data_IF_267122370016
#
_entry.id   IF_267122370016
#
_cell.length_a   1.000
_cell.length_b   1.000
_cell.length_c   1.000
_cell.angle_alpha   90.00
_cell.angle_beta   90.00
_cell.angle_gamma   90.00
#
_symmetry.space_group_name_H-M   'P 1'
#
loop_
_entity.id
_entity.type
_entity.pdbx_description
1 polymer ?
#
# COMPACT_ATOMS: atom_id res chain seq x y z
N UNK A 1 26.34 -15.87 22.83
CA UNK A 1 26.14 -15.66 21.80
C UNK A 1 24.57 -14.89 21.35
N UNK A 2 24.71 -13.73 21.24
CA UNK A 2 23.69 -12.78 20.90
C UNK A 2 23.35 -12.66 19.71
N UNK A 3 22.59 -13.31 19.15
CA UNK A 3 22.04 -12.72 17.73
C UNK A 3 21.22 -11.64 18.02
N UNK A 4 22.00 -10.50 17.54
CA UNK A 4 21.60 -9.50 16.77
C UNK A 4 20.49 -9.41 16.06
N UNK A 5 20.01 -9.36 15.94
CA UNK A 5 18.29 -8.94 14.30
C UNK A 5 18.86 -8.26 14.01
N UNK A 6 20.14 -7.89 12.90
CA UNK A 6 20.52 -7.29 12.14
C UNK A 6 19.00 -6.30 11.37
N UNK A 7 19.00 -5.10 11.62
CA UNK A 7 18.01 -4.27 11.20
C UNK A 7 17.22 -4.70 10.28
N UNK A 8 16.22 -4.88 10.66
CA UNK A 8 14.96 -5.24 9.12
C UNK A 8 13.90 -3.90 9.33
N UNK A 9 14.72 -3.20 8.30
CA UNK A 9 13.91 -1.92 8.08
C UNK A 9 12.36 -2.04 7.11
N UNK A 10 11.48 -1.83 7.79
CA UNK A 10 10.40 -2.17 6.66
C UNK A 10 10.31 -1.45 5.98
N UNK A 11 10.46 -1.46 4.34
CA UNK A 11 10.38 -0.26 3.08
C UNK A 11 9.17 0.37 3.17
N UNK A 12 9.43 1.30 3.57
CA UNK A 12 7.68 2.11 2.93
C UNK A 12 7.49 2.73 1.49
N UNK A 13 8.54 3.38 0.63
CA UNK A 13 8.13 2.67 -0.70
C UNK A 13 7.86 1.73 -1.20
N UNK A 14 8.34 0.25 -0.83
CA UNK A 14 7.43 -0.57 -1.40
C UNK A 14 6.07 -0.90 -1.08
N UNK A 15 5.94 -0.62 0.32
CA UNK A 15 4.18 -0.79 0.80
C UNK A 15 3.22 0.10 -0.15
N UNK A 16 3.84 1.33 -0.47
CA UNK A 16 2.90 2.28 -1.05
C UNK A 16 2.90 1.94 -2.87
N UNK A 17 4.44 1.00 -3.17
CA UNK A 17 4.06 0.88 -4.66
C UNK A 17 3.00 -0.50 -4.79
N UNK A 18 2.30 -1.47 -3.89
CA UNK A 18 1.66 -2.52 -3.40
C UNK A 18 0.08 -1.44 -3.28
N UNK A 19 -0.28 -0.78 -2.39
CA UNK A 19 -1.25 -0.15 -2.59
C UNK A 19 -1.99 0.77 -4.09
N UNK A 20 -0.57 1.35 -4.37
CA UNK A 20 -0.99 2.12 -5.64
C UNK A 20 -1.03 0.84 -6.95
N UNK A 21 -0.42 -0.17 -7.01
CA UNK A 21 -0.44 -1.16 -7.78
C UNK A 21 -2.18 -1.88 -7.82
N UNK A 22 -2.73 -2.04 -6.43
CA UNK A 22 -4.11 -2.69 -6.29
C UNK A 22 -4.35 -1.70 -6.95
N UNK A 23 -4.67 -0.61 -6.66
CA UNK A 23 -5.79 0.52 -6.70
C UNK A 23 -5.78 0.60 -8.74
N UNK A 24 -4.77 0.51 -9.13
CA UNK A 24 -4.71 0.89 -10.64
C UNK A 24 -5.01 -0.17 -10.67
N UNK A 25 -4.77 -2.08 -10.34
CA UNK A 25 -5.67 -2.80 -11.08
C UNK A 25 -7.09 -3.27 -10.44
N UNK A 26 -7.66 -2.64 -9.70
CA UNK A 26 -9.21 -2.26 -9.34
C UNK A 26 -9.69 -1.25 -10.29
N UNK A 27 -9.00 -0.05 -10.45
CA UNK A 27 -10.01 0.71 -11.40
C UNK A 27 -9.39 0.18 -12.65
N UNK A 28 -8.75 -0.63 -12.97
CA UNK A 28 -8.83 -1.05 -14.52
C UNK A 28 -9.90 -2.05 -14.64
N UNK A 29 -9.93 -3.10 -13.73
CA UNK A 29 -11.04 -3.89 -13.46
C UNK A 29 -12.57 -3.17 -13.80
N UNK A 30 -12.70 -1.81 -13.17
CA UNK A 30 -14.00 -1.12 -13.25
C UNK A 30 -14.18 -0.82 -14.88
N UNK A 31 -13.27 -0.02 -15.42
CA UNK A 31 -12.91 0.27 -16.71
C UNK A 31 -13.26 -1.03 -17.77
N UNK A 32 -12.93 -2.40 -17.49
CA UNK A 32 -13.40 -3.33 -18.65
C UNK A 32 -14.74 -4.00 -17.71
N UNK A 33 -14.95 -3.76 -17.08
CA UNK A 33 -16.22 -3.79 -16.54
C UNK A 33 -17.45 -2.68 -17.20
N UNK A 34 -17.25 -1.66 -17.63
CA UNK A 34 -17.97 -0.50 -17.60
C UNK A 34 -18.46 0.34 -17.01
N UNK A 35 -17.95 -0.17 -15.68
CA UNK A 35 -18.64 0.53 -14.87
C UNK A 35 -18.03 2.30 -14.78
N UNK A 36 -16.74 2.56 -15.15
CA UNK A 36 -16.08 3.57 -14.96
C UNK A 36 -15.41 4.02 -16.47
N UNK A 37 -14.81 4.90 -17.35
CA UNK A 37 -14.42 5.70 -17.80
C UNK A 37 -13.13 5.37 -17.59
N UNK A 38 -12.15 5.31 -18.66
CA UNK A 38 -10.63 5.56 -18.67
C UNK A 38 -9.86 6.62 -17.99
N UNK A 39 -10.63 7.46 -18.26
CA UNK A 39 -10.67 8.78 -17.96
C UNK A 39 -10.97 9.37 -16.43
N UNK A 40 -11.87 8.49 -16.08
CA UNK A 40 -12.16 8.54 -14.58
C UNK A 40 -11.33 7.56 -14.21
N UNK A 41 -11.00 7.07 -14.01
CA UNK A 41 -9.91 5.74 -13.47
C UNK A 41 -8.78 6.60 -13.69
N UNK A 42 -8.22 7.29 -14.18
CA UNK A 42 -7.15 7.97 -14.49
C UNK A 42 -6.60 8.83 -13.01
N UNK A 43 -7.88 9.56 -13.35
CA UNK A 43 -8.01 10.69 -12.94
C UNK A 43 -8.22 10.18 -10.55
N UNK A 44 -9.31 9.35 -10.75
CA UNK A 44 -9.01 8.63 -9.22
C UNK A 44 -7.86 8.28 -8.89
N UNK A 45 -7.01 7.40 -9.81
CA UNK A 45 -5.53 6.86 -9.83
C UNK A 45 -5.07 7.99 -9.01
N UNK A 46 -5.00 9.10 -9.96
CA UNK A 46 -4.08 10.68 -9.08
C UNK A 46 -4.27 10.73 -8.43
N UNK A 47 -5.49 11.19 -8.03
CA UNK A 47 -6.56 11.56 -6.76
C UNK A 47 -5.93 10.50 -5.72
N UNK A 48 -5.93 9.01 -5.75
CA UNK A 48 -5.50 8.63 -4.52
C UNK A 48 -4.14 8.44 -4.39
N UNK A 49 -3.40 8.61 -5.46
CA UNK A 49 -1.66 8.84 -5.11
C UNK A 49 -1.11 9.66 -4.21
N UNK A 50 -2.19 10.86 -4.44
CA UNK A 50 -1.45 11.98 -3.40
C UNK A 50 -2.48 12.31 -2.31
N UNK A 51 -3.20 11.41 -1.67
CA UNK A 51 -4.40 10.93 -0.57
C UNK A 51 -3.70 10.98 0.47
N UNK A 52 -4.32 11.58 1.99
CA UNK A 52 -4.22 10.94 3.29
C UNK A 52 -4.81 9.77 3.28
N UNK A 53 -5.53 9.06 2.97
CA UNK A 53 -6.12 7.91 2.73
C UNK A 53 -4.85 6.38 2.63
N UNK A 54 -3.96 6.96 1.15
CA UNK A 54 -2.77 6.31 1.09
C UNK A 54 -2.35 6.44 2.07
N UNK A 55 -1.83 7.18 2.62
CA UNK A 55 -0.45 7.52 3.66
C UNK A 55 -1.28 6.34 4.84
N UNK A 56 -2.48 6.76 5.45
CA UNK A 56 -2.73 6.28 6.38
C UNK A 56 -2.80 4.28 6.24
N UNK A 57 -2.91 3.92 4.91
CA UNK A 57 -2.56 2.89 4.61
C UNK A 57 -1.37 2.53 4.55
N UNK A 58 -0.31 3.13 4.31
CA UNK A 58 1.06 2.85 4.54
C UNK A 58 1.73 3.22 6.03
N UNK A 59 0.96 4.11 6.70
CA UNK A 59 1.28 3.68 7.75
C UNK A 59 0.59 2.74 8.79
N UNK A 60 -0.67 1.87 8.78
CA UNK A 60 -1.04 0.98 9.36
C UNK A 60 -0.32 -0.35 9.02
N UNK A 61 0.53 -0.17 7.50
CA UNK A 61 0.86 -1.54 7.20
C UNK A 61 2.31 -1.59 8.08
N UNK A 62 3.06 -0.24 8.00
CA UNK A 62 4.39 -0.04 8.55
C UNK A 62 4.19 -0.56 10.44
N UNK A 63 3.23 -0.12 11.15
CA UNK A 63 3.15 -0.50 12.29
C UNK A 63 2.73 -1.69 12.53
N UNK A 64 2.17 -2.37 11.41
CA UNK A 64 1.66 -3.89 11.58
C UNK A 64 2.94 -4.99 11.26
N UNK A 65 3.76 -4.29 10.15
CA UNK A 65 5.15 -5.25 9.88
C UNK A 65 6.15 -4.95 11.47
N UNK A 66 6.21 -3.98 11.24
CA UNK A 66 7.11 -3.49 12.76
C UNK A 66 6.43 -4.26 13.74
N UNK A 67 5.50 -4.58 14.28
CA UNK A 67 4.80 -4.97 15.43
C UNK A 67 4.86 -6.49 15.21
N UNK A 68 4.98 -7.11 13.66
CA UNK A 68 5.01 -8.50 13.80
C UNK A 68 6.38 -9.02 13.58
N UNK A 69 7.36 -8.19 13.17
CA UNK A 69 9.00 -8.55 13.43
C UNK A 69 9.40 -8.14 14.87
N UNK A 70 8.86 -7.22 15.70
CA UNK A 70 8.83 -7.36 16.95
C UNK A 70 8.51 -8.63 18.10
N UNK A 71 7.88 -9.50 16.97
CA UNK A 71 7.32 -10.50 17.77
C UNK A 71 5.62 -10.01 18.47
N UNK A 72 5.50 -9.30 18.56
CA UNK A 72 4.18 -8.45 19.39
C UNK A 72 2.69 -8.85 18.29
N UNK A 73 2.93 -9.49 17.25
CA UNK A 73 1.90 -10.42 16.69
C UNK A 73 1.90 -11.15 16.11
N UNK A 74 0.80 -12.23 16.34
CA UNK A 74 0.75 -13.69 16.54
C UNK A 74 0.25 -14.17 15.17
#
# INVERSE_FOLDING_TARGET
MMLCLEDFEVDRDAIASVHLAQNLSALQAAVQRGDWTADEAKKAHAAFSGSDALQRLIDADLEHLEASLAGQVH
#
